data_IF_855763117363
#
_entry.id   IF_855763117363
#
_cell.length_a   1.000
_cell.length_b   1.000
_cell.length_c   1.000
_cell.angle_alpha   90.00
_cell.angle_beta   90.00
_cell.angle_gamma   90.00
#
_symmetry.space_group_name_H-M   'P 1'
#
loop_
_entity.id
_entity.type
_entity.pdbx_description
1 polymer ?
#
# COMPACT_ATOMS: atom_id res chain seq x y z
N UNK A 1 -3.45 -2.60 -18.03
CA UNK A 1 -1.98 -3.18 -17.18
C UNK A 1 -2.03 -4.21 -18.46
N UNK A 2 -0.58 -3.85 -19.58
CA UNK A 2 -0.43 -4.61 -20.56
C UNK A 2 -0.06 -5.91 -19.75
N UNK A 3 0.05 -7.52 -20.28
CA UNK A 3 -0.11 -8.59 -19.23
C UNK A 3 1.36 -8.71 -19.73
N UNK A 4 2.09 -8.36 -20.65
CA UNK A 4 3.41 -8.57 -21.42
C UNK A 4 4.81 -7.94 -20.64
N UNK A 5 4.62 -6.92 -20.20
CA UNK A 5 5.46 -5.99 -18.86
C UNK A 5 5.30 -6.67 -17.58
N UNK A 6 4.43 -7.40 -17.08
CA UNK A 6 4.85 -8.32 -15.96
C UNK A 6 5.62 -9.00 -15.69
N UNK A 7 6.33 -8.63 -14.50
CA UNK A 7 7.49 -9.70 -13.94
C UNK A 7 6.68 -10.76 -13.63
N UNK A 8 6.90 -12.28 -13.72
CA UNK A 8 6.67 -12.93 -13.36
C UNK A 8 6.73 -13.13 -11.47
N UNK A 9 7.34 -13.02 -11.08
CA UNK A 9 7.05 -12.42 -9.44
C UNK A 9 5.85 -11.76 -9.12
N UNK A 10 5.20 -10.78 -9.77
CA UNK A 10 4.21 -9.90 -9.42
C UNK A 10 2.98 -10.68 -9.92
N UNK A 11 3.30 -11.23 -10.68
CA UNK A 11 1.86 -12.31 -11.43
C UNK A 11 1.76 -13.58 -10.47
N UNK A 12 3.00 -13.64 -9.14
CA UNK A 12 2.57 -14.84 -8.68
C UNK A 12 1.77 -14.43 -7.33
N UNK A 13 2.32 -13.42 -6.92
CA UNK A 13 1.91 -12.78 -5.85
C UNK A 13 0.10 -12.25 -5.75
N UNK A 14 0.18 -11.72 -7.13
CA UNK A 14 -1.39 -11.27 -7.38
C UNK A 14 -2.36 -12.95 -7.38
N UNK A 15 -2.15 -13.84 -8.18
CA UNK A 15 -2.33 -15.31 -7.84
C UNK A 15 -2.87 -15.32 -6.47
N UNK A 16 -1.80 -15.62 -5.81
CA UNK A 16 -1.42 -15.98 -4.71
C UNK A 16 -2.69 -15.53 -3.64
N UNK A 17 -2.55 -14.19 -3.56
CA UNK A 17 -3.84 -13.18 -3.18
C UNK A 17 -5.09 -13.26 -3.41
N UNK A 18 -5.24 -13.60 -4.99
CA UNK A 18 -6.46 -14.06 -5.22
C UNK A 18 -7.04 -15.13 -4.90
N UNK A 19 -6.02 -15.78 -4.74
CA UNK A 19 -6.51 -17.55 -4.15
C UNK A 19 -7.14 -17.40 -2.68
N UNK A 20 -6.51 -16.35 -1.80
CA UNK A 20 -6.77 -16.20 -0.32
C UNK A 20 -8.57 -15.41 -0.41
N UNK A 21 -8.57 -14.84 -1.57
CA UNK A 21 -10.11 -14.12 -1.26
C UNK A 21 -11.24 -14.61 -2.42
N UNK A 22 -10.92 -15.78 -2.95
CA UNK A 22 -11.56 -16.16 -3.85
C UNK A 22 -12.87 -16.31 -3.57
N UNK A 23 -12.70 -17.21 -2.30
CA UNK A 23 -13.75 -18.51 -1.95
C UNK A 23 -14.84 -17.10 -1.09
N UNK A 24 -14.89 -15.91 -0.47
CA UNK A 24 -15.72 -15.17 -0.19
C UNK A 24 -16.10 -14.39 -1.16
N UNK A 25 -15.35 -14.27 -2.17
CA UNK A 25 -15.89 -13.12 -3.64
C UNK A 25 -16.88 -13.79 -3.83
N UNK A 26 -16.91 -15.31 -4.10
CA UNK A 26 -17.47 -15.80 -4.72
C UNK A 26 -19.12 -15.92 -3.77
N UNK A 27 -18.76 -15.92 -3.01
CA UNK A 27 -19.90 -16.52 -1.95
C UNK A 27 -20.57 -14.93 -1.59
N UNK A 28 -22.12 -15.14 -2.08
CA UNK A 28 -22.85 -13.86 -2.38
C UNK A 28 -23.51 -14.03 -0.61
N UNK A 29 -23.68 -14.92 0.41
CA UNK A 29 -24.30 -14.98 1.70
C UNK A 29 -23.30 -14.08 1.79
N UNK A 30 -22.33 -14.56 2.04
CA UNK A 30 -20.70 -13.49 2.77
C UNK A 30 -20.30 -12.25 2.01
N UNK A 31 -21.32 -11.62 0.80
CA UNK A 31 -21.10 -10.36 0.20
C UNK A 31 -22.23 -9.67 1.17
N UNK A 32 -23.34 -10.25 1.12
CA UNK A 32 -24.47 -9.33 2.50
C UNK A 32 -24.27 -9.19 3.70
N UNK A 33 -23.60 -10.27 4.16
CA UNK A 33 -23.39 -10.58 5.73
C UNK A 33 -22.04 -9.26 5.95
N UNK A 34 -21.20 -9.33 4.82
CA UNK A 34 -20.00 -8.32 5.47
C UNK A 34 -20.40 -7.13 4.79
N UNK A 35 -21.02 -6.36 3.94
CA UNK A 35 -21.49 -5.38 3.53
C UNK A 35 -22.49 -4.61 4.80
N UNK A 36 -23.29 -5.77 5.92
CA UNK A 36 -24.50 -4.88 6.58
C UNK A 36 -24.09 -5.17 7.71
N UNK A 37 -22.82 -6.13 8.16
CA UNK A 37 -22.33 -5.73 9.79
C UNK A 37 -20.55 -5.20 9.53
N UNK A 38 -20.40 -4.29 10.44
CA UNK A 38 -18.78 -3.90 10.52
C UNK A 38 -18.36 -5.08 10.99
N UNK A 39 -18.56 -6.07 11.79
CA UNK A 39 -17.71 -7.08 12.18
C UNK A 39 -18.35 -8.38 11.84
N UNK A 40 -18.46 -8.92 10.87
CA UNK A 40 -18.53 -10.36 10.05
C UNK A 40 -17.63 -11.39 10.56
N UNK A 41 -18.78 -12.32 11.22
CA UNK A 41 -18.17 -13.82 12.18
C UNK A 41 -17.74 -14.67 11.09
N UNK A 42 -18.27 -14.81 9.53
CA UNK A 42 -18.01 -15.57 8.81
C UNK A 42 -16.81 -15.44 8.08
N UNK A 43 -16.19 -13.64 8.14
CA UNK A 43 -14.87 -13.26 8.07
C UNK A 43 -13.77 -13.74 8.90
N UNK A 44 -14.51 -14.06 10.18
CA UNK A 44 -13.59 -14.39 11.42
C UNK A 44 -13.24 -15.93 11.46
N UNK A 45 -14.40 -16.97 10.95
CA UNK A 45 -14.05 -18.01 10.97
C UNK A 45 -13.38 -18.71 9.54
N UNK A 46 -13.36 -17.78 8.78
CA UNK A 46 -12.82 -18.12 7.16
C UNK A 46 -11.36 -17.61 7.67
N UNK A 47 -10.94 -16.77 8.71
CA UNK A 47 -9.31 -16.36 8.92
C UNK A 47 -8.77 -17.41 9.25
N UNK A 48 -9.53 -17.99 10.73
CA UNK A 48 -9.19 -18.78 11.76
C UNK A 48 -9.05 -20.35 11.06
N UNK A 49 -9.81 -20.80 9.91
CA UNK A 49 -9.81 -22.14 8.88
C UNK A 49 -8.35 -21.71 8.61
N UNK A 50 -8.10 -20.64 7.51
CA UNK A 50 -6.93 -20.58 6.34
C UNK A 50 -5.64 -19.81 6.99
N UNK A 51 -5.78 -19.91 8.24
CA UNK A 51 -4.45 -19.39 9.39
C UNK A 51 -3.76 -18.01 8.65
N UNK A 52 -5.03 -16.97 8.27
CA UNK A 52 -4.57 -15.81 7.71
C UNK A 52 -4.97 -14.70 8.69
N UNK A 53 -4.18 -13.53 9.03
CA UNK A 53 -4.97 -12.38 9.88
C UNK A 53 -6.13 -12.03 8.50
N UNK A 54 -7.27 -11.64 9.92
CA UNK A 54 -8.08 -10.92 9.57
C UNK A 54 -8.15 -9.31 8.39
N UNK A 55 -6.45 -8.92 9.02
CA UNK A 55 -6.74 -7.39 8.35
C UNK A 55 -6.28 -7.43 7.00
N UNK A 56 -5.11 -8.64 6.70
CA UNK A 56 -4.82 -9.12 5.18
C UNK A 56 -5.96 -9.65 4.66
N UNK A 57 -6.74 -10.11 4.86
CA UNK A 57 -8.00 -10.92 3.87
C UNK A 57 -8.92 -9.38 3.63
N UNK A 58 -9.25 -8.38 5.14
CA UNK A 58 -9.87 -6.93 4.54
C UNK A 58 -9.31 -6.41 3.68
N UNK A 59 -7.67 -6.35 3.58
CA UNK A 59 -6.99 -5.36 2.61
C UNK A 59 -7.60 -5.58 1.60
N UNK A 60 -7.08 -7.22 1.63
CA UNK A 60 -7.31 -7.68 0.07
C UNK A 60 -8.90 -7.63 0.07
N UNK A 61 -9.70 -7.92 0.21
CA UNK A 61 -10.85 -7.89 -0.42
C UNK A 61 -11.23 -6.17 -0.36
N UNK A 62 -11.13 -5.14 0.35
CA UNK A 62 -11.01 -3.71 -0.46
C UNK A 62 -10.53 -3.51 -1.35
N UNK A 63 -9.28 -3.72 -1.84
CA UNK A 63 -8.50 -3.45 -2.98
C UNK A 63 -8.94 -4.55 -3.78
N UNK A 64 -9.50 -5.47 -3.89
CA UNK A 64 -10.26 -5.97 -5.19
C UNK A 64 -11.97 -5.11 -5.52
N UNK A 65 -12.62 -4.89 -4.21
CA UNK A 65 -13.61 -4.04 -4.68
C UNK A 65 -13.59 -2.96 -5.37
N UNK A 66 -12.47 -2.34 -4.44
CA UNK A 66 -12.34 -0.70 -4.81
C UNK A 66 -12.09 -0.39 -6.23
N UNK A 67 -11.01 -1.47 -6.65
CA UNK A 67 -10.71 -1.69 -7.94
C UNK A 67 -11.34 -2.12 -8.87
N UNK A 68 -12.99 -2.44 -8.43
CA UNK A 68 -13.57 -3.27 -10.21
C UNK A 68 -13.48 -4.41 -9.68
N UNK A 69 -13.39 -5.11 -8.92
CA UNK A 69 -13.62 -6.54 -9.16
C UNK A 69 -12.58 -7.39 -9.71
N UNK A 70 -11.66 -6.79 -10.33
CA UNK A 70 -10.36 -7.10 -11.38
C UNK A 70 -9.14 -7.77 -10.30
N UNK A 71 -8.67 -8.86 -11.25
CA UNK A 71 -7.41 -9.72 -10.67
C UNK A 71 -6.67 -8.58 -10.57
N UNK A 72 -6.06 -8.36 -11.72
CA UNK A 72 -5.29 -6.98 -11.42
C UNK A 72 -5.27 -5.46 -10.57
N UNK A 73 -6.38 -5.56 -9.64
CA UNK A 73 -6.47 -4.89 -8.66
C UNK A 73 -5.36 -5.91 -7.45
N UNK A 74 -4.92 -6.29 -7.02
CA UNK A 74 -4.43 -7.25 -6.60
C UNK A 74 -2.57 -6.97 -7.11
N UNK A 75 -2.39 -6.47 -7.83
CA UNK A 75 -1.01 -6.20 -8.25
C UNK A 75 -0.23 -5.36 -7.14
N UNK A 76 1.26 -5.86 -7.12
CA UNK A 76 1.43 -5.05 -6.27
C UNK A 76 1.95 -3.15 -6.74
N UNK A 77 1.30 -2.34 -5.55
CA UNK A 77 1.56 -1.12 -6.22
C UNK A 77 3.21 -0.36 -5.98
N UNK A 78 4.46 -1.23 -6.47
CA UNK A 78 5.45 -0.68 -6.05
C UNK A 78 5.91 0.55 -6.88
N UNK A 79 5.25 0.83 -8.14
CA UNK A 79 5.36 2.12 -8.39
C UNK A 79 5.24 2.94 -7.40
N UNK A 80 4.43 2.84 -6.82
CA UNK A 80 3.61 4.03 -6.04
C UNK A 80 4.54 4.41 -4.48
N UNK A 81 5.21 3.10 -4.35
CA UNK A 81 6.29 2.94 -2.78
C UNK A 81 7.07 3.36 -2.95
N UNK A 82 7.56 4.36 -2.07
CA UNK A 82 9.26 4.74 -2.10
C UNK A 82 10.15 3.81 -2.26
N UNK A 83 10.80 4.03 -3.10
CA UNK A 83 12.03 3.13 -3.95
C UNK A 83 13.27 3.14 -3.02
N UNK A 84 13.44 2.12 -2.08
CA UNK A 84 14.59 2.01 -1.31
C UNK A 84 15.93 2.47 -1.88
N UNK A 85 16.76 3.25 -2.12
CA UNK A 85 18.02 2.86 -3.02
C UNK A 85 17.98 4.14 -4.14
N UNK A 86 17.04 4.28 -5.00
CA UNK A 86 16.87 5.08 -5.51
C UNK A 86 16.40 6.82 -5.14
N UNK A 87 17.25 7.63 -5.75
CA UNK A 87 17.33 9.15 -5.41
C UNK A 87 15.73 9.19 -5.76
N UNK A 88 15.60 10.56 -4.93
CA UNK A 88 13.93 10.99 -5.18
C UNK A 88 14.39 12.42 -6.05
N UNK A 89 13.34 13.01 -6.99
CA UNK A 89 13.47 14.24 -7.33
C UNK A 89 13.78 15.26 -6.26
N UNK A 90 14.71 15.64 -6.27
CA UNK A 90 14.44 16.76 -5.03
C UNK A 90 13.35 18.27 -5.47
N UNK A 91 12.62 18.38 -4.32
CA UNK A 91 11.62 19.83 -5.20
C UNK A 91 12.36 20.30 -4.07
N UNK A 92 12.33 21.96 -4.75
CA UNK A 92 12.65 23.05 -3.56
C UNK A 92 11.81 22.97 -2.28
N UNK A 93 10.47 22.71 -2.98
CA UNK A 93 9.72 23.09 -1.17
C UNK A 93 9.65 21.38 -0.25
N UNK A 94 9.66 21.89 0.90
CA UNK A 94 9.67 19.90 1.71
C UNK A 94 8.65 19.15 1.67
N UNK A 95 9.09 17.85 1.18
CA UNK A 95 8.21 16.78 1.50
C UNK A 95 8.09 16.29 2.74
N UNK A 96 8.35 16.42 4.02
CA UNK A 96 7.75 16.67 4.92
C UNK A 96 6.37 18.00 5.55
N UNK A 97 5.39 17.64 6.76
CA UNK A 97 4.93 18.68 7.12
C UNK A 97 5.78 19.50 7.68
N UNK A 98 4.56 20.64 7.57
CA UNK A 98 5.62 21.99 7.87
C UNK A 98 5.21 22.37 9.50
N UNK A 99 6.56 22.11 10.20
CA UNK A 99 6.27 22.24 11.93
C UNK A 99 6.06 23.44 12.25
N UNK A 100 4.46 23.39 13.07
CA UNK A 100 3.95 25.01 13.39
C UNK A 100 5.02 25.52 14.69
N UNK A 101 4.93 26.50 14.93
CA UNK A 101 6.10 27.71 15.43
C UNK A 101 4.46 27.24 17.02
N UNK A 102 5.13 27.22 18.22
CA UNK A 102 4.24 27.49 19.41
C UNK A 102 3.95 28.35 20.20
N UNK A 103 5.16 29.19 20.36
CA UNK A 103 5.19 30.11 20.95
C UNK A 103 5.65 32.06 20.42
N UNK A 104 6.34 31.62 19.18
CA UNK A 104 7.17 33.01 18.75
C UNK A 104 7.46 32.87 16.99
N UNK A 105 6.83 33.97 16.43
CA UNK A 105 7.66 33.90 15.01
C UNK A 105 9.05 34.03 15.09
N UNK A 106 9.45 33.11 15.00
CA UNK A 106 11.20 33.16 14.84
C UNK A 106 11.08 32.81 13.41
N UNK A 107 11.83 33.49 13.07
CA UNK A 107 12.48 33.20 11.28
C UNK A 107 13.48 32.18 11.34
N UNK A 108 12.94 31.01 10.46
CA UNK A 108 13.84 30.20 10.33
C UNK A 108 14.63 30.34 9.22
N UNK A 109 16.17 29.88 9.30
CA UNK A 109 16.88 29.60 8.86
C UNK A 109 16.50 28.76 7.96
N UNK A 110 17.11 28.88 6.12
CA UNK A 110 16.69 28.54 5.04
C UNK A 110 17.23 26.77 5.09
N UNK A 111 16.15 26.26 4.16
CA UNK A 111 16.69 24.56 4.74
C UNK A 111 18.04 24.35 3.68
N UNK A 112 18.80 23.82 4.26
CA UNK A 112 19.74 23.43 3.17
C UNK A 112 19.20 21.97 2.60
N UNK A 113 19.15 22.06 1.45
CA UNK A 113 18.67 20.95 0.17
C UNK A 113 20.11 20.30 0.14
N UNK A 114 20.41 19.19 0.32
CA UNK A 114 22.16 18.07 -0.03
C UNK A 114 22.05 18.15 -1.40
N UNK A 115 23.40 18.48 -1.57
CA UNK A 115 23.49 18.50 -3.05
C UNK A 115 24.75 16.99 -2.92
N UNK A 116 24.95 16.42 -4.26
CA UNK A 116 25.30 15.35 -4.36
C UNK A 116 27.02 15.71 -4.02
N UNK A 117 27.25 16.54 -4.38
CA UNK A 117 28.92 17.24 -3.76
C UNK A 117 28.71 16.85 -2.24
N UNK A 118 28.04 17.52 -1.12
CA UNK A 118 27.91 17.67 -0.10
C UNK A 118 27.45 15.73 0.33
N UNK A 119 26.86 15.26 -0.06
CA UNK A 119 26.47 13.51 0.11
C UNK A 119 28.37 12.75 -0.18
N UNK A 120 28.83 13.32 -1.03
CA UNK A 120 29.95 12.66 -1.13
C UNK A 120 31.57 13.24 -0.32
N UNK A 121 31.30 14.19 0.67
CA UNK A 121 31.54 14.78 1.24
C UNK A 121 31.62 13.94 3.26
N UNK A 122 30.33 13.53 3.31
CA UNK A 122 29.86 12.63 4.14
C UNK A 122 30.14 11.29 3.99
N UNK A 123 30.49 10.91 2.70
CA UNK A 123 30.78 9.65 2.63
C UNK A 123 32.22 8.74 3.09
N UNK A 124 33.03 9.93 3.19
CA UNK A 124 34.65 9.69 3.03
C UNK A 124 34.76 9.63 4.73
#
# INVERSE_FOLDING_TARGET
VDEKELTDKDRGRRDENYNIIKDLVDDRMFLFDYALHKKSHLLMDYSRNKKISQYTIRTLLALYWRHGQDIYALLPAFSNCGAAGKSRIKHEIKLGNSKKNRALPNERSRVFILNERDINNIRK
#
